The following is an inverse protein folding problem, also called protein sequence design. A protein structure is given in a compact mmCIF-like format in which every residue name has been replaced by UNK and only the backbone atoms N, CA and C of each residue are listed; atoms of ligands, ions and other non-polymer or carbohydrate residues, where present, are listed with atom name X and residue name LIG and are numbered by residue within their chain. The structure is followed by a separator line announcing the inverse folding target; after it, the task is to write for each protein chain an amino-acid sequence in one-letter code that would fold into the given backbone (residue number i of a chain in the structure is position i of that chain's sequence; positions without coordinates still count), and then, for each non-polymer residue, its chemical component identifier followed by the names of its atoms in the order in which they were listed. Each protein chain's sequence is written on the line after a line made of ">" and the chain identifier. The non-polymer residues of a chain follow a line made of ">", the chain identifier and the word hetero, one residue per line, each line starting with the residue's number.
data_IF_541962613537
#
_entry.id   IF_541962613537
#
_cell.length_a   1.000
_cell.length_b   1.000
_cell.length_c   1.000
_cell.angle_alpha   90.00
_cell.angle_beta   90.00
_cell.angle_gamma   90.00
#
_symmetry.space_group_name_H-M   'P 1'
#
loop_
_entity.id
_entity.type
_entity.pdbx_description
1 polymer ?
#
# COMPACT_ATOMS: atom_id res chain seq x y z
N UNK A 1 -8.13 4.79 -10.82
CA UNK A 1 -7.46 4.60 -9.61
C UNK A 1 -6.84 3.74 -9.02
N UNK A 2 -6.23 2.70 -9.31
CA UNK A 2 -4.62 2.48 -9.59
C UNK A 2 -3.85 3.37 -9.27
N UNK A 3 -3.60 4.24 -10.30
CA UNK A 3 -2.72 5.04 -10.35
C UNK A 3 -2.44 6.13 -9.32
N UNK A 4 -3.57 6.66 -9.06
CA UNK A 4 -4.06 7.54 -8.16
C UNK A 4 -3.49 6.86 -6.94
N UNK A 5 -4.00 5.94 -6.25
CA UNK A 5 -3.37 4.93 -5.13
C UNK A 5 -2.12 5.32 -4.85
N UNK A 6 -1.17 4.60 -6.23
CA UNK A 6 -0.08 4.13 -6.50
C UNK A 6 0.83 6.12 -5.76
N UNK A 7 0.34 7.28 -6.85
CA UNK A 7 0.61 8.31 -6.42
C UNK A 7 0.58 8.46 -4.99
N UNK A 8 -0.65 8.50 -4.62
CA UNK A 8 -0.71 8.84 -2.74
C UNK A 8 -0.28 8.21 -2.04
N UNK A 9 0.52 6.79 -2.29
CA UNK A 9 1.13 5.87 -1.52
C UNK A 9 2.56 6.44 -1.42
N UNK A 10 3.26 7.04 -2.75
CA UNK A 10 4.25 7.77 -2.62
C UNK A 10 4.15 9.26 -2.27
N UNK A 11 3.56 10.00 -2.23
CA UNK A 11 3.59 11.47 -1.94
C UNK A 11 3.58 10.98 0.25
N UNK A 12 2.79 10.17 0.27
CA UNK A 12 2.54 9.85 1.70
C UNK A 12 3.75 9.46 2.37
N UNK A 13 4.82 9.05 1.93
CA UNK A 13 5.94 7.84 2.13
C UNK A 13 6.17 6.89 2.54
N UNK A 14 4.74 6.01 2.05
CA UNK A 14 4.38 4.50 2.52
C UNK A 14 5.20 3.88 1.53
N UNK A 15 5.53 3.70 0.58
CA UNK A 15 6.48 3.03 0.05
C UNK A 15 8.09 3.03 0.32
N UNK A 16 8.38 4.05 0.93
CA UNK A 16 9.83 4.02 1.38
C UNK A 16 10.17 3.83 2.82
N UNK A 17 8.56 3.82 3.93
CA UNK A 17 8.57 3.09 5.01
C UNK A 17 8.61 1.71 5.00
N UNK A 18 7.86 0.79 4.12
CA UNK A 18 7.83 -0.46 3.69
C UNK A 18 9.20 -0.80 3.18
N UNK A 19 9.80 -0.23 2.56
CA UNK A 19 10.83 -0.70 1.68
C UNK A 19 12.12 -0.72 2.83
N UNK A 20 12.01 0.27 3.71
CA UNK A 20 12.74 0.60 4.98
C UNK A 20 12.65 -0.95 5.75
N UNK A 21 11.07 -1.45 6.47
CA UNK A 21 10.62 -2.30 6.95
C UNK A 21 11.51 -3.80 6.27
N UNK A 22 11.37 -3.68 5.09
CA UNK A 22 11.97 -4.91 4.04
C UNK A 22 13.52 -5.31 3.97
N UNK A 23 14.06 -3.96 4.55
CA UNK A 23 15.43 -3.89 4.73
C UNK A 23 15.83 -4.57 6.19
N UNK A 24 14.72 -4.00 6.87
CA UNK A 24 14.85 -4.60 8.44
C UNK A 24 15.03 -5.81 8.52
N UNK A 25 13.77 -6.54 7.87
CA UNK A 25 13.21 -8.26 7.96
C UNK A 25 14.72 -8.73 6.95
N UNK A 26 15.16 -8.43 6.18
CA UNK A 26 16.09 -8.61 5.79
C UNK A 26 17.59 -8.87 6.00
N UNK A 27 17.59 -7.70 6.87
CA UNK A 27 18.88 -7.52 7.75
C UNK A 27 18.87 -8.61 9.03
N UNK A 28 17.73 -9.03 9.62
CA UNK A 28 17.53 -9.95 10.72
C UNK A 28 17.77 -11.21 10.28
N UNK A 29 16.65 -11.87 9.20
CA UNK A 29 16.94 -12.99 8.64
C UNK A 29 17.98 -13.31 8.04
N UNK A 30 18.81 -12.50 7.46
CA UNK A 30 19.54 -12.70 6.45
C UNK A 30 19.07 -13.37 5.13
N UNK A 31 19.95 -12.63 3.93
CA UNK A 31 19.62 -12.96 2.43
C UNK A 31 19.16 -14.44 1.56
N UNK A 32 19.84 -15.13 2.15
CA UNK A 32 20.06 -16.10 2.49
C UNK A 32 19.10 -16.99 2.20
N UNK A 33 18.18 -16.84 3.92
CA UNK A 33 17.27 -17.26 4.11
C UNK A 33 15.88 -17.05 3.75
N UNK A 34 15.75 -16.18 3.08
CA UNK A 34 14.10 -15.63 2.69
C UNK A 34 14.40 -15.50 1.63
N UNK A 35 12.96 -15.94 1.44
CA UNK A 35 12.45 -15.94 -0.32
C UNK A 35 11.56 -14.44 -0.32
N UNK A 36 10.81 -14.38 -1.54
CA UNK A 36 10.19 -13.36 -2.35
C UNK A 36 8.89 -13.48 -1.41
N UNK A 37 8.17 -14.42 -0.87
CA UNK A 37 7.35 -14.79 -0.53
C UNK A 37 7.00 -14.86 0.76
N UNK A 38 8.18 -15.34 1.61
CA UNK A 38 8.39 -15.16 3.12
C UNK A 38 8.00 -13.68 3.60
N UNK A 39 9.52 -12.79 2.30
CA UNK A 39 9.21 -11.25 2.48
C UNK A 39 7.79 -10.65 2.65
N UNK A 40 7.35 -11.45 1.21
CA UNK A 40 5.54 -10.73 1.41
C UNK A 40 4.70 -10.51 2.20
N UNK A 41 4.51 -12.32 3.18
CA UNK A 41 4.20 -12.73 3.79
C UNK A 41 4.15 -11.49 5.70
N UNK A 42 5.62 -11.55 6.13
CA UNK A 42 6.25 -10.75 6.81
C UNK A 42 5.70 -9.32 6.97
N UNK A 43 6.13 -8.44 5.48
CA UNK A 43 5.64 -7.01 5.11
C UNK A 43 4.50 -6.72 5.36
N UNK A 44 3.33 -7.77 4.40
CA UNK A 44 1.72 -7.54 4.23
C UNK A 44 0.94 -6.65 5.66
N UNK A 45 1.29 -7.49 6.57
CA UNK A 45 0.32 -6.91 7.96
C UNK A 45 0.67 -5.62 7.97
N UNK A 46 2.02 -4.93 7.88
CA UNK A 46 2.80 -3.95 8.14
C UNK A 46 2.30 -2.66 6.60
N UNK A 47 2.59 -3.32 6.10
CA UNK A 47 1.80 -2.18 4.42
C UNK A 47 0.57 -2.34 4.39
N UNK A 48 -0.37 -3.14 4.87
CA UNK A 48 -1.76 -2.73 5.05
C UNK A 48 -1.91 -1.93 6.92
N UNK A 49 -1.06 -1.43 7.44
CA UNK A 49 -1.40 -0.78 8.53
C UNK A 49 -1.00 0.47 8.07
N UNK A 50 0.21 0.60 7.27
CA UNK A 50 0.49 1.83 6.95
C UNK A 50 -0.22 2.80 6.29
N UNK A 51 -1.06 2.38 5.28
CA UNK A 51 -2.09 3.13 4.64
C UNK A 51 -2.78 3.98 5.42
N UNK A 52 -2.81 5.05 4.75
CA UNK A 52 -3.21 6.07 5.94
C UNK A 52 -5.23 6.07 5.51
N UNK A 53 -5.63 6.26 6.45
CA UNK A 53 -7.52 6.56 6.17
C UNK A 53 -7.68 7.26 5.35
N UNK A 54 -6.84 8.69 5.25
CA UNK A 54 -7.25 10.05 4.06
C UNK A 54 -6.96 9.24 2.78
N UNK A 55 -6.24 8.49 2.49
CA UNK A 55 -6.02 7.55 1.57
C UNK A 55 -6.87 6.88 0.66
N UNK A 56 -7.42 5.58 1.71
CA UNK A 56 -8.92 5.24 1.72
C UNK A 56 -10.17 6.19 1.14
N UNK A 57 -10.14 7.18 1.98
CA UNK A 57 -11.32 7.99 2.07
C UNK A 57 -11.83 8.66 0.59
N UNK A 58 -10.52 9.41 0.49
CA UNK A 58 -10.64 9.92 -1.05
C UNK A 58 -10.88 8.96 -2.21
N UNK A 59 -10.28 7.93 -2.40
CA UNK A 59 -10.96 6.85 -3.59
C UNK A 59 -12.13 5.97 -2.92
N UNK A 60 -12.54 5.87 -1.87
CA UNK A 60 -14.01 5.71 -1.82
C UNK A 60 -14.57 7.13 -2.06
N UNK A 61 -14.25 8.11 -1.89
CA UNK A 61 -15.39 9.25 -2.32
C UNK A 61 -15.30 9.46 -3.86
N UNK A 62 -13.89 9.08 -4.41
CA UNK A 62 -13.94 9.14 -6.05
C UNK A 62 -15.02 8.04 -6.87
N UNK A 63 -14.77 6.80 -6.18
CA UNK A 63 -15.62 5.35 -6.33
C UNK A 63 -17.36 5.89 -6.42
N UNK A 64 -17.60 6.34 -5.52
CA UNK A 64 -18.61 7.19 -5.29
C UNK A 64 -19.35 8.24 -6.10
N UNK A 65 -18.93 8.72 -6.53
CA UNK A 65 -18.98 10.06 -7.29
C UNK A 65 -18.97 9.78 -8.84
N UNK A 66 -18.07 8.57 -9.07
CA UNK A 66 -17.84 7.80 -10.72
C UNK A 66 -19.16 6.86 -10.72
N UNK A 67 -19.92 6.57 -9.44
CA UNK A 67 -21.13 5.54 -9.32
C UNK A 67 -22.46 6.18 -10.16
N UNK A 68 -22.26 7.78 -9.09
CA UNK A 68 -23.70 8.54 -8.77
C UNK A 68 -23.43 9.14 -10.29
N UNK A 69 -22.57 9.37 -11.44
CA UNK A 69 -22.45 10.20 -12.38
C UNK A 69 -22.78 9.04 -13.67
N UNK A 70 -22.86 8.05 -13.08
CA UNK A 70 -22.88 6.51 -14.08
C UNK A 70 -24.67 5.80 -13.63
N UNK A 71 -25.35 6.42 -12.56
CA UNK A 71 -26.11 5.37 -12.20
C UNK A 71 -27.74 6.42 -12.69
N UNK A 72 -27.56 7.66 -14.27
CA UNK A 72 -28.35 8.12 -14.59
C UNK A 72 -28.22 7.24 -15.96
N UNK A 73 -27.87 6.53 -16.24
CA UNK A 73 -28.03 5.92 -17.57
C UNK A 73 -28.53 4.35 -17.73
#
# INVERSE_FOLDING_TARGET
>A
LKELLRAKLIECGWKDQLKAHCKDVIKEKGLEHVTVDDLVAEITPKGRALVPDSVKKELLQRIRTFLAQHASL
#
